data_IF_146193778426
#
_entry.id   IF_146193778426
#
_cell.length_a   1.000
_cell.length_b   1.000
_cell.length_c   1.000
_cell.angle_alpha   90.00
_cell.angle_beta   90.00
_cell.angle_gamma   90.00
#
_symmetry.space_group_name_H-M   'P 1'
#
loop_
_entity.id
_entity.type
_entity.pdbx_description
1 polymer ?
#
# COMPACT_ATOMS: atom_id res chain seq x y z
N UNK A 1 27.76 10.29 6.73
CA UNK A 1 26.45 9.33 7.45
C UNK A 1 24.97 9.07 6.33
N UNK A 2 24.21 8.18 6.52
CA UNK A 2 23.61 7.97 5.47
C UNK A 2 22.22 9.14 5.86
N UNK A 3 21.58 10.11 4.61
CA UNK A 3 20.49 10.75 5.43
C UNK A 3 19.43 10.05 6.21
N UNK A 4 18.46 10.39 6.76
CA UNK A 4 17.61 9.85 7.51
C UNK A 4 16.35 9.61 6.29
N UNK A 5 15.87 8.87 6.11
CA UNK A 5 14.35 8.41 5.24
C UNK A 5 13.62 9.25 5.61
N UNK A 6 13.15 9.95 6.69
CA UNK A 6 12.49 10.41 6.36
C UNK A 6 12.76 12.23 5.66
N UNK A 7 14.05 12.52 4.65
CA UNK A 7 14.04 13.39 4.58
C UNK A 7 14.07 13.78 3.26
N UNK A 8 13.57 12.22 2.49
CA UNK A 8 12.55 12.15 1.05
C UNK A 8 11.66 13.20 1.21
N UNK A 9 10.36 13.40 2.18
CA UNK A 9 9.92 14.84 1.70
C UNK A 9 10.56 16.01 1.84
N UNK A 10 11.41 16.60 0.64
CA UNK A 10 12.09 17.61 0.84
C UNK A 10 11.32 19.01 -0.02
N UNK A 11 11.18 20.23 0.27
CA UNK A 11 11.03 21.08 -0.71
C UNK A 11 11.23 20.93 -2.04
N UNK A 12 12.44 20.00 -2.66
CA UNK A 12 12.52 19.75 -3.96
C UNK A 12 11.14 19.03 -5.01
N UNK A 13 10.87 17.59 -3.52
CA UNK A 13 9.90 16.96 -3.87
C UNK A 13 8.46 17.54 -4.05
N UNK A 14 8.27 18.35 -3.10
CA UNK A 14 6.90 19.23 -3.06
C UNK A 14 6.76 20.10 -4.23
N UNK A 15 8.05 20.73 -4.47
CA UNK A 15 7.54 21.49 -6.12
C UNK A 15 7.21 20.57 -7.43
N UNK A 16 7.87 19.55 -7.21
CA UNK A 16 7.66 18.40 -8.43
C UNK A 16 6.17 18.30 -8.39
N UNK A 17 5.59 17.42 -7.33
CA UNK A 17 4.64 16.96 -6.80
C UNK A 17 3.07 18.07 -6.66
N UNK A 18 3.71 19.31 -6.03
CA UNK A 18 2.39 20.28 -6.27
C UNK A 18 2.09 20.53 -7.80
N UNK A 19 3.56 20.73 -8.52
CA UNK A 19 3.37 21.35 -10.40
C UNK A 19 2.64 19.99 -10.83
N UNK A 20 2.78 18.80 -10.67
CA UNK A 20 1.62 18.07 -11.16
C UNK A 20 0.16 17.74 -10.98
N UNK A 21 -0.02 18.48 -9.50
CA UNK A 21 -1.46 18.31 -8.75
C UNK A 21 -2.28 19.67 -9.79
N UNK A 22 -1.42 21.16 -10.02
CA UNK A 22 -2.18 22.11 -10.92
C UNK A 22 -3.32 21.48 -12.07
N UNK A 23 -2.73 20.74 -12.99
CA UNK A 23 -3.75 19.63 -14.05
C UNK A 23 -4.70 19.57 -13.89
N UNK A 24 -4.63 18.43 -12.47
CA UNK A 24 -5.95 17.90 -11.97
C UNK A 24 -7.16 18.82 -11.14
N UNK A 25 -6.36 19.53 -10.63
CA UNK A 25 -6.74 20.46 -9.60
C UNK A 25 -6.25 21.72 -9.89
N UNK A 26 -7.14 22.46 -10.98
CA UNK A 26 -6.72 24.02 -11.29
C UNK A 26 -6.69 24.79 -9.98
N UNK A 27 -7.67 24.91 -9.20
CA UNK A 27 -8.18 25.77 -8.12
C UNK A 27 -7.17 25.02 -7.00
N UNK A 28 -6.57 24.03 -6.88
CA UNK A 28 -5.32 23.74 -5.48
C UNK A 28 -4.29 25.29 -5.54
N UNK A 29 -4.77 25.15 -4.23
CA UNK A 29 -3.49 26.22 -3.32
C UNK A 29 -2.65 25.88 -2.94
N UNK A 30 -1.57 25.81 -3.61
CA UNK A 30 -0.03 25.34 -3.73
C UNK A 30 0.75 26.25 -2.33
N UNK A 31 0.38 27.50 -1.91
CA UNK A 31 0.89 27.77 -1.30
C UNK A 31 0.75 27.20 0.77
N UNK A 32 -0.71 27.35 0.14
CA UNK A 32 -1.43 27.03 1.08
C UNK A 32 -1.20 25.71 1.69
N UNK A 33 -0.93 24.59 1.11
CA UNK A 33 -1.02 22.95 1.15
C UNK A 33 0.58 22.88 1.62
N UNK A 34 1.45 23.91 0.75
CA UNK A 34 3.47 23.88 1.24
C UNK A 34 3.21 24.37 3.02
N UNK A 35 2.60 25.31 3.56
CA UNK A 35 2.35 26.11 4.97
C UNK A 35 2.01 25.08 5.65
N UNK A 36 0.88 24.21 5.28
CA UNK A 36 0.10 23.48 6.33
C UNK A 36 1.03 22.02 6.55
N UNK A 37 1.81 21.37 5.40
CA UNK A 37 2.32 20.30 5.18
C UNK A 37 3.53 20.65 6.06
N UNK A 38 4.71 21.91 5.76
CA UNK A 38 5.73 22.31 6.78
C UNK A 38 5.29 23.00 8.30
N UNK A 39 4.33 22.36 8.87
CA UNK A 39 4.00 23.64 9.66
C UNK A 39 5.03 23.38 10.95
N UNK A 40 4.85 24.19 12.06
CA UNK A 40 6.21 23.98 13.09
C UNK A 40 6.48 22.97 13.61
N UNK A 41 5.87 22.23 13.89
CA UNK A 41 6.24 20.51 14.15
C UNK A 41 7.06 19.86 12.78
N UNK A 42 7.62 19.88 11.77
CA UNK A 42 7.76 19.15 10.42
C UNK A 42 9.35 18.26 10.92
N UNK A 43 10.00 19.54 11.46
CA UNK A 43 11.04 18.73 12.33
C UNK A 43 11.38 17.89 12.92
N UNK A 44 10.42 17.85 13.72
CA UNK A 44 10.07 16.84 14.69
C UNK A 44 9.31 15.84 14.78
N UNK A 45 8.81 15.48 13.28
CA UNK A 45 7.81 14.09 12.57
C UNK A 45 8.65 13.38 12.00
N UNK A 46 8.55 11.65 12.78
CA UNK A 46 9.27 11.05 12.17
C UNK A 46 8.90 10.50 10.49
N UNK A 47 9.03 9.43 10.04
CA UNK A 47 8.87 9.04 8.93
C UNK A 47 7.49 8.88 8.54
N UNK A 48 6.67 8.26 9.62
CA UNK A 48 5.39 7.71 9.72
C UNK A 48 4.67 8.67 9.81
N UNK A 49 4.73 9.30 10.64
CA UNK A 49 3.71 10.90 11.55
C UNK A 49 4.08 11.83 10.11
N UNK A 50 5.50 12.48 8.99
CA UNK A 50 5.32 13.02 8.08
C UNK A 50 4.55 12.58 7.11
N UNK A 51 4.42 10.93 6.80
CA UNK A 51 3.30 10.43 5.59
C UNK A 51 1.66 10.55 6.03
N UNK A 52 1.66 10.37 7.24
CA UNK A 52 0.21 10.38 7.55
C UNK A 52 -0.59 12.06 7.90
N UNK A 53 0.71 12.90 8.02
CA UNK A 53 0.82 14.16 7.52
C UNK A 53 -0.14 14.82 6.97
N UNK A 54 0.89 14.76 5.87
CA UNK A 54 0.93 14.86 4.23
C UNK A 54 -0.62 14.18 3.82
N UNK A 55 -1.46 12.78 4.15
CA UNK A 55 -2.36 12.48 3.67
C UNK A 55 -3.53 13.03 4.17
N UNK A 56 -3.54 13.71 5.40
CA UNK A 56 -4.08 14.83 6.24
C UNK A 56 -4.40 16.03 5.42
N UNK A 57 -3.08 16.74 5.44
CA UNK A 57 -3.13 17.68 4.77
C UNK A 57 -3.55 17.39 2.71
N UNK A 58 -3.06 17.01 2.61
CA UNK A 58 -3.76 15.92 1.07
C UNK A 58 -5.41 16.12 1.14
N UNK A 59 -5.86 15.66 1.78
CA UNK A 59 -7.58 15.66 2.03
C UNK A 59 -8.20 16.36 2.39
N UNK A 60 -7.46 17.62 2.49
CA UNK A 60 -8.46 19.11 3.28
C UNK A 60 -8.25 19.48 2.06
N UNK A 61 -7.58 19.32 1.24
CA UNK A 61 -7.38 20.11 -0.17
C UNK A 61 -8.14 18.99 -1.46
N UNK A 62 -8.48 17.74 -1.12
CA UNK A 62 -9.06 17.57 -2.64
C UNK A 62 -10.52 17.90 -2.27
N UNK A 63 -11.40 18.08 -2.97
CA UNK A 63 -12.64 18.74 -2.97
C UNK A 63 -13.87 17.48 -2.97
N UNK A 64 -14.70 17.43 -2.27
CA UNK A 64 -15.75 16.49 -2.83
C UNK A 64 -15.86 15.06 -1.46
N UNK A 65 -16.95 13.88 -1.99
CA UNK A 65 -16.85 12.79 -1.16
C UNK A 65 -15.85 12.20 -1.15
N UNK A 66 -15.12 11.22 -0.19
CA UNK A 66 -14.20 10.33 -0.02
C UNK A 66 -14.20 9.62 -1.67
N UNK A 67 -14.75 9.03 -2.52
CA UNK A 67 -14.94 8.38 -3.58
C UNK A 67 -14.66 9.53 -4.32
N UNK A 68 -15.06 10.75 -4.70
CA UNK A 68 -14.22 11.94 -5.27
C UNK A 68 -13.01 12.09 -5.12
N UNK A 69 -12.82 12.12 -4.15
CA UNK A 69 -11.15 12.09 -3.69
C UNK A 69 -10.17 11.30 -4.23
N UNK A 70 -10.85 9.98 -3.59
CA UNK A 70 -9.76 8.63 -4.32
C UNK A 70 -9.77 8.84 -5.93
N UNK A 71 -11.36 9.50 -6.38
CA UNK A 71 -10.70 9.70 -7.99
C UNK A 71 -10.21 10.36 -8.70
N UNK A 72 -9.64 11.76 -7.53
CA UNK A 72 -8.91 12.93 -7.87
C UNK A 72 -7.41 12.27 -7.63
N UNK A 73 -7.06 11.49 -6.61
CA UNK A 73 -5.96 10.80 -6.27
C UNK A 73 -5.47 9.84 -7.30
N UNK A 74 -6.11 9.25 -8.02
CA UNK A 74 -5.62 8.47 -9.21
C UNK A 74 -5.21 8.59 -10.34
N UNK A 75 -5.79 10.23 -10.84
CA UNK A 75 -5.83 10.94 -11.48
C UNK A 75 -4.51 11.33 -11.22
N UNK A 76 -4.39 11.95 -10.70
CA UNK A 76 -2.75 12.14 -10.05
C UNK A 76 -1.89 11.66 -9.65
N UNK A 77 -1.91 10.05 -9.80
CA UNK A 77 -1.06 9.00 -9.86
C UNK A 77 -1.01 8.88 -11.75
N UNK A 78 -2.16 9.05 -12.46
CA UNK A 78 -1.97 9.06 -13.31
C UNK A 78 -0.99 10.07 -14.55
N UNK A 79 -1.49 11.02 -13.76
CA UNK A 79 -0.08 12.54 -14.78
C UNK A 79 0.79 12.32 -13.68
N UNK A 80 1.24 11.68 -12.57
CA UNK A 80 2.59 11.60 -12.32
C UNK A 80 3.23 10.65 -13.26
N UNK A 81 2.62 9.17 -13.40
CA UNK A 81 3.32 8.49 -14.45
C UNK A 81 3.60 9.50 -15.69
N UNK A 82 2.70 9.52 -16.15
CA UNK A 82 2.69 10.49 -18.29
C UNK A 82 3.85 11.69 -17.42
N UNK A 83 4.18 12.24 -16.60
CA UNK A 83 5.33 13.36 -16.52
C UNK A 83 6.48 12.47 -16.15
N UNK A 84 6.79 11.03 -16.29
CA UNK A 84 7.96 10.22 -15.60
C UNK A 84 8.37 10.20 -14.45
N UNK A 85 7.53 10.43 -13.77
CA UNK A 85 7.75 10.07 -12.38
C UNK A 85 7.51 8.45 -11.64
N UNK A 86 8.99 7.82 -11.76
CA UNK A 86 9.10 6.72 -10.92
C UNK A 86 8.64 6.24 -9.67
N UNK A 87 7.76 5.69 -9.17
CA UNK A 87 7.17 4.97 -7.77
C UNK A 87 8.74 4.98 -6.65
N UNK A 88 8.45 5.80 -5.70
CA UNK A 88 9.41 6.10 -4.59
C UNK A 88 8.24 6.00 -3.32
N UNK A 89 9.24 5.55 -2.42
CA UNK A 89 8.49 5.36 -0.72
C UNK A 89 8.02 6.91 -0.76
N UNK A 90 8.60 8.17 -1.13
CA UNK A 90 7.67 9.75 -0.94
C UNK A 90 6.07 9.03 -1.41
N UNK A 91 5.73 8.52 -2.17
CA UNK A 91 4.55 8.88 -2.26
C UNK A 91 3.43 7.84 -1.44
N UNK A 92 4.32 7.17 -0.55
CA UNK A 92 3.13 6.47 0.73
C UNK A 92 2.28 7.00 1.53
N UNK A 93 2.30 8.58 1.12
CA UNK A 93 0.94 9.06 1.89
C UNK A 93 -0.32 9.05 0.95
N UNK A 94 -0.19 8.25 -0.25
CA UNK A 94 -1.21 7.80 -1.08
C UNK A 94 -1.78 6.66 -0.82
N UNK A 95 -1.34 5.50 -0.28
CA UNK A 95 -2.02 4.64 0.38
C UNK A 95 -2.34 5.11 1.65
N UNK A 96 -1.75 6.11 2.53
CA UNK A 96 -2.10 6.14 3.79
C UNK A 96 -3.38 7.19 3.79
N UNK A 97 -3.71 8.11 2.98
CA UNK A 97 -4.78 8.50 2.59
C UNK A 97 -6.05 7.37 2.52
N UNK A 98 -6.14 6.49 2.14
CA UNK A 98 -6.78 5.43 1.74
C UNK A 98 -7.32 4.98 3.06
N UNK A 99 -6.15 4.55 3.94
CA UNK A 99 -5.98 3.97 5.45
C UNK A 99 -6.84 4.69 6.24
N UNK A 100 -6.77 6.37 6.60
CA UNK A 100 -7.26 7.12 7.10
C UNK A 100 -8.55 6.79 6.80
N UNK A 101 -9.09 7.23 5.61
CA UNK A 101 -10.12 7.85 5.25
C UNK A 101 -11.33 6.82 4.67
N UNK A 102 -10.66 5.73 4.62
CA UNK A 102 -11.13 4.35 3.34
C UNK A 102 -12.20 3.38 4.55
N UNK A 103 -12.05 3.11 5.40
CA UNK A 103 -12.41 1.70 6.36
C UNK A 103 -13.73 1.76 6.38
N UNK A 104 -14.96 3.05 6.23
CA UNK A 104 -16.32 2.92 6.39
C UNK A 104 -16.47 2.55 4.66
N UNK A 105 -16.11 2.78 3.55
CA UNK A 105 -15.99 2.95 1.78
C UNK A 105 -14.97 1.38 1.39
N UNK A 106 -15.29 0.20 1.80
CA UNK A 106 -14.48 -0.62 1.78
C UNK A 106 -14.08 -1.04 0.53
N UNK A 107 -15.34 -1.07 -0.05
CA UNK A 107 -15.60 -1.53 -1.90
C UNK A 107 -14.69 -0.21 -2.54
N UNK A 108 -14.75 1.40 -2.53
CA UNK A 108 -14.19 2.29 -2.94
C UNK A 108 -12.52 1.96 -2.42
N UNK A 109 -12.30 1.63 -1.52
CA UNK A 109 -10.84 1.64 -1.12
C UNK A 109 -10.03 0.45 -1.83
N UNK A 110 -10.57 -0.88 -1.94
CA UNK A 110 -10.06 -1.90 -2.85
C UNK A 110 -10.18 -1.65 -3.84
N UNK A 111 -11.14 -0.98 -4.57
CA UNK A 111 -10.73 -0.54 -6.06
C UNK A 111 -9.62 0.38 -5.91
N UNK A 112 -9.45 1.41 -5.29
CA UNK A 112 -8.50 2.28 -4.84
C UNK A 112 -6.91 1.62 -4.84
N UNK A 113 -6.75 0.62 -4.42
CA UNK A 113 -5.69 -0.16 -3.84
C UNK A 113 -5.36 -0.83 -5.16
N UNK A 114 -6.02 -1.30 -5.70
CA UNK A 114 -5.66 -1.90 -6.76
C UNK A 114 -5.00 -1.18 -8.05
N UNK A 115 -5.58 0.39 -8.28
CA UNK A 115 -4.84 0.86 -9.17
C UNK A 115 -3.69 1.55 -8.05
N UNK A 116 -3.49 2.07 -6.86
CA UNK A 116 -2.68 2.41 -6.36
C UNK A 116 -1.17 1.61 -5.85
N UNK A 117 -1.19 0.46 -5.71
CA UNK A 117 -0.49 -0.71 -5.90
C UNK A 117 0.15 -0.95 -7.15
N UNK A 118 0.27 -0.30 -7.97
CA UNK A 118 0.75 -0.40 -9.19
C UNK A 118 1.91 0.73 -9.14
N UNK A 119 1.44 1.85 -8.96
CA UNK A 119 2.45 3.24 -8.59
C UNK A 119 3.43 2.62 -7.13
N UNK A 120 2.72 2.92 -6.25
CA UNK A 120 3.17 2.23 -4.83
C UNK A 120 2.60 1.37 -3.58
N UNK A 121 2.75 1.00 -3.35
CA UNK A 121 2.55 -0.58 -2.52
C UNK A 121 1.79 0.33 -1.11
N UNK A 122 0.65 -0.75 -1.41
CA UNK A 122 -0.68 -0.32 -0.56
C UNK A 122 -0.63 -1.53 0.92
N UNK A 123 0.21 -2.02 1.05
CA UNK A 123 0.65 -3.20 2.07
C UNK A 123 0.50 -2.70 3.65
N UNK A 124 0.60 -2.04 3.67
CA UNK A 124 0.24 -0.72 4.96
C UNK A 124 -0.93 -0.69 5.49
N UNK A 125 -1.62 0.08 4.53
CA UNK A 125 -2.90 0.63 4.00
C UNK A 125 -4.02 -0.43 4.22
N UNK A 126 -4.43 -1.72 3.36
CA UNK A 126 -5.24 -2.69 4.06
C UNK A 126 -5.02 -2.90 5.14
N UNK A 127 -3.66 -2.63 5.92
CA UNK A 127 -4.27 -3.88 7.47
C UNK A 127 -5.54 -3.63 8.00
N UNK A 128 -5.64 -1.87 8.13
CA UNK A 128 -6.79 -2.14 9.18
C UNK A 128 -8.31 -2.99 8.80
N UNK A 129 -8.40 -3.09 6.88
CA UNK A 129 -9.35 -3.45 6.57
C UNK A 129 -9.16 -5.22 6.38
N UNK A 130 -7.64 -5.73 6.70
CA UNK A 130 -8.12 -6.97 7.08
C UNK A 130 -8.39 -7.24 8.33
N UNK A 131 -8.24 -6.45 9.48
CA UNK A 131 -8.62 -6.81 10.58
C UNK A 131 -10.36 -6.11 10.51
N UNK A 132 -11.09 -5.10 10.22
CA UNK A 132 -11.81 -5.29 10.29
C UNK A 132 -13.84 -6.05 9.28
N UNK A 133 -12.62 -6.16 8.47
CA UNK A 133 -13.38 -7.17 7.45
C UNK A 133 -12.57 -8.19 6.37
N UNK A 134 -12.40 -9.10 7.55
CA UNK A 134 -11.01 -10.13 7.05
C UNK A 134 -12.13 -11.06 6.07
N UNK A 135 -13.00 -11.12 5.80
CA UNK A 135 -13.59 -12.25 4.86
C UNK A 135 -13.87 -11.66 3.66
N UNK A 136 -14.28 -10.50 3.43
CA UNK A 136 -14.48 -9.55 2.56
C UNK A 136 -12.88 -9.39 1.37
N UNK A 137 -12.14 -8.72 2.98
CA UNK A 137 -10.79 -8.33 1.79
C UNK A 137 -9.94 -9.62 1.34
N UNK A 138 -10.24 -10.69 2.36
CA UNK A 138 -9.50 -11.94 1.82
C UNK A 138 -9.73 -12.92 0.57
N UNK A 139 -10.96 -12.41 0.41
CA UNK A 139 -11.25 -12.60 -1.13
C UNK A 139 -11.15 -11.98 -1.85
N UNK A 140 -11.00 -10.78 -1.98
CA UNK A 140 -10.41 -9.72 -3.11
C UNK A 140 -9.11 -10.12 -2.93
N UNK A 141 -8.09 -10.28 -1.81
CA UNK A 141 -7.06 -10.76 -2.00
C UNK A 141 -6.47 -11.78 -2.69
N UNK A 142 -7.90 -12.76 -2.75
CA UNK A 142 -7.44 -14.23 -3.46
C UNK A 142 -7.68 -13.96 -4.87
N UNK A 143 -8.86 -13.15 -5.29
CA UNK A 143 -9.09 -12.94 -6.45
C UNK A 143 -7.94 -11.75 -7.07
N UNK A 144 -6.83 -10.84 -6.52
CA UNK A 144 -5.55 -10.37 -6.74
C UNK A 144 -4.60 -11.34 -7.21
N UNK A 145 -4.73 -12.05 -6.57
CA UNK A 145 -3.54 -13.12 -6.61
C UNK A 145 -3.43 -13.99 -8.09
N UNK A 146 -4.69 -13.90 -9.17
CA UNK A 146 -4.57 -13.91 -10.24
C UNK A 146 -4.52 -12.60 -11.33
N UNK A 147 -4.35 -11.67 -10.72
CA UNK A 147 -4.27 -10.29 -11.46
C UNK A 147 -3.03 -10.27 -13.21
N UNK A 148 -3.39 -9.66 -13.91
CA UNK A 148 -2.44 -9.60 -14.98
C UNK A 148 -1.24 -8.55 -14.45
N UNK A 149 -0.70 -8.13 -13.49
CA UNK A 149 -0.11 -6.93 -12.81
C UNK A 149 0.75 -7.64 -11.69
N UNK A 150 1.65 -7.84 -12.11
CA UNK A 150 2.88 -8.11 -10.78
C UNK A 150 2.34 -7.55 -9.40
N UNK A 151 2.47 -6.40 -9.65
CA UNK A 151 2.58 -5.55 -8.25
C UNK A 151 1.26 -5.81 -7.71
N UNK A 152 0.42 -6.28 -8.43
CA UNK A 152 -0.79 -6.76 -7.49
C UNK A 152 -1.18 -8.00 -7.03
N UNK A 153 -0.39 -8.81 -7.49
CA UNK A 153 -0.29 -10.67 -7.28
C UNK A 153 0.96 -10.17 -5.86
N UNK A 154 1.57 -9.52 -6.10
CA UNK A 154 2.60 -9.32 -4.81
C UNK A 154 1.55 -8.63 -3.65
N UNK A 155 0.76 -7.31 -4.08
CA UNK A 155 0.43 -7.17 -2.97
C UNK A 155 -0.43 -8.27 -2.26
N UNK A 156 -1.12 -8.68 -2.89
CA UNK A 156 -2.19 -10.10 -2.53
C UNK A 156 -1.33 -10.97 -1.32
N UNK A 157 -0.06 -11.12 -1.77
CA UNK A 157 0.76 -11.88 -1.25
C UNK A 157 1.55 -11.29 0.64
N UNK A 158 1.63 -9.80 -0.28
CA UNK A 158 2.53 -9.03 0.95
C UNK A 158 1.67 -8.22 1.67
N UNK A 159 0.04 -7.74 1.51
CA UNK A 159 -0.45 -6.88 2.17
C UNK A 159 -1.27 -7.98 3.46
N UNK A 160 -1.14 -9.44 3.23
CA UNK A 160 -1.78 -10.73 4.13
C UNK A 160 -0.83 -11.13 4.84
N UNK A 161 0.60 -10.68 4.71
CA UNK A 161 1.71 -11.43 5.86
C UNK A 161 1.18 -10.99 7.15
N UNK A 162 1.54 -11.81 8.05
CA UNK A 162 1.15 -12.36 8.86
C UNK A 162 1.84 -11.28 10.42
N UNK A 163 3.17 -11.31 10.03
CA UNK A 163 4.31 -11.04 10.70
C UNK A 163 4.82 -9.56 9.47
N UNK A 164 4.04 -8.83 8.89
CA UNK A 164 4.90 -7.74 8.43
C UNK A 164 5.29 -6.69 8.65
N UNK A 165 7.11 -6.59 8.10
CA UNK A 165 7.95 -5.27 9.27
C UNK A 165 7.09 -4.05 9.08
N UNK A 166 7.79 -3.21 10.06
CA UNK A 166 7.00 -1.87 9.87
C UNK A 166 5.81 -1.75 9.71
N UNK A 167 4.77 -2.53 9.53
CA UNK A 167 3.19 -2.20 10.15
C UNK A 167 2.83 -3.14 10.80
N UNK A 168 1.43 -2.93 11.29
CA UNK A 168 0.60 -3.72 12.96
C UNK A 168 1.03 -4.74 12.27
N UNK A 169 0.51 -5.96 13.01
CA UNK A 169 0.50 -7.37 13.00
C UNK A 169 -0.99 -7.56 12.86
N UNK A 170 -1.35 -9.01 11.95
CA UNK A 170 -2.78 -9.44 11.69
C UNK A 170 -2.18 -10.77 12.72
N UNK A 171 -3.24 -10.09 13.97
CA UNK A 171 -2.76 -11.72 15.15
C UNK A 171 -3.86 -12.73 14.49
N UNK A 172 -4.95 -12.61 14.12
CA UNK A 172 -5.20 -13.37 13.27
C UNK A 172 -5.30 -14.72 12.47
N UNK A 173 -4.42 -13.94 11.72
CA UNK A 173 -3.45 -14.90 10.63
C UNK A 173 -2.27 -15.71 11.00
N UNK A 174 -2.01 -14.89 12.26
CA UNK A 174 -0.29 -16.08 13.12
C UNK A 174 -1.33 -16.98 13.99
N UNK A 175 -2.70 -17.29 13.76
CA UNK A 175 -3.23 -18.00 14.61
C UNK A 175 -3.55 -19.19 13.94
N UNK A 176 -4.03 -18.68 12.47
CA UNK A 176 -4.92 -19.36 11.60
C UNK A 176 -4.57 -18.95 10.00
N UNK A 177 -3.31 -19.55 9.62
CA UNK A 177 -2.49 -19.19 8.70
C UNK A 177 -3.96 -19.35 6.92
N UNK A 178 -4.66 -20.43 7.49
CA UNK A 178 -5.46 -20.91 6.36
C UNK A 178 -6.27 -19.94 5.19
N UNK A 179 -6.54 -18.71 5.67
CA UNK A 179 -7.23 -17.57 4.50
C UNK A 179 -6.03 -17.47 3.35
N UNK A 180 -4.81 -17.68 4.21
CA UNK A 180 -3.59 -17.09 3.15
C UNK A 180 -3.28 -18.12 2.02
N UNK A 181 -3.47 -19.52 2.59
CA UNK A 181 -2.37 -20.29 1.83
C UNK A 181 -2.91 -21.07 0.28
N UNK A 182 -4.18 -20.03 -0.16
CA UNK A 182 -4.37 -20.51 -1.48
C UNK A 182 -4.42 -19.49 -2.70
N UNK A 183 -3.40 -18.10 -1.79
CA UNK A 183 -3.12 -17.46 -1.75
C UNK A 183 -1.25 -17.62 -2.45
N UNK A 184 -0.87 -18.08 -1.77
CA UNK A 184 0.18 -18.69 -2.08
C UNK A 184 0.54 -19.75 -2.92
N UNK A 185 -0.54 -20.36 -2.81
CA UNK A 185 -0.68 -21.45 -4.07
C UNK A 185 -0.76 -21.37 -5.68
N UNK A 186 -1.84 -20.07 -5.73
CA UNK A 186 -1.66 -19.60 -7.11
C UNK A 186 -0.31 -18.96 -7.11
N UNK A 187 0.25 -17.90 -6.50
CA UNK A 187 1.45 -17.28 -6.77
C UNK A 187 2.88 -18.32 -6.40
N UNK A 188 2.95 -19.44 -6.64
CA UNK A 188 4.41 -20.49 -6.13
C UNK A 188 4.65 -20.26 -6.81
N UNK A 189 4.91 -20.49 -8.26
CA UNK A 189 5.41 -20.20 -9.53
C UNK A 189 5.55 -19.11 -9.96
N UNK A 190 4.93 -17.73 -9.90
CA UNK A 190 5.06 -16.66 -10.43
C UNK A 190 6.28 -16.54 -10.89
N UNK A 191 5.81 -15.97 -12.92
CA UNK A 191 6.79 -15.51 -13.46
C UNK A 191 7.55 -14.28 -12.79
N UNK A 192 7.16 -13.40 -11.89
CA UNK A 192 8.10 -12.41 -11.15
C UNK A 192 8.39 -12.48 -10.02
N UNK A 193 9.68 -12.27 -10.24
CA UNK A 193 11.04 -12.50 -8.74
C UNK A 193 10.37 -11.70 -7.84
N UNK A 194 9.60 -10.47 -8.19
CA UNK A 194 9.39 -9.71 -6.77
C UNK A 194 8.03 -10.32 -6.20
N UNK A 195 7.17 -10.99 -7.07
CA UNK A 195 6.33 -12.15 -6.29
C UNK A 195 6.75 -12.44 -5.29
N UNK A 196 7.76 -13.91 -6.06
CA UNK A 196 8.06 -14.65 -5.38
C UNK A 196 8.47 -14.51 -4.46
N UNK A 197 9.51 -13.38 -4.40
CA UNK A 197 10.19 -13.21 -2.84
C UNK A 197 9.24 -12.58 -1.94
N UNK A 198 7.73 -12.32 -2.24
CA UNK A 198 6.82 -11.67 -1.19
C UNK A 198 5.88 -13.37 -0.60
N UNK A 199 6.14 -13.96 -1.34
CA UNK A 199 5.52 -15.48 -1.47
C UNK A 199 6.54 -16.34 -0.37
N UNK A 200 7.63 -16.41 -0.42
CA UNK A 200 8.54 -16.94 0.71
C UNK A 200 8.80 -16.16 1.69
N UNK A 201 8.91 -14.67 1.55
CA UNK A 201 8.63 -13.65 3.05
C UNK A 201 7.49 -14.29 4.01
N UNK A 202 6.11 -14.30 2.98
CA UNK A 202 4.77 -15.34 4.39
C UNK A 202 5.29 -16.34 4.46
N UNK A 203 5.73 -17.34 3.43
CA UNK A 203 5.43 -18.53 4.26
C UNK A 203 6.79 -18.32 5.47
N UNK A 204 8.10 -17.74 5.26
CA UNK A 204 8.73 -17.50 6.56
C UNK A 204 8.30 -16.91 7.72
N UNK A 205 6.79 -16.07 7.63
CA UNK A 205 6.22 -15.74 8.56
C UNK A 205 5.45 -16.65 9.18
N UNK A 206 4.74 -17.49 8.25
CA UNK A 206 3.73 -18.40 8.66
C UNK A 206 4.94 -19.70 9.82
N UNK A 207 5.94 -20.22 8.85
CA UNK A 207 6.79 -21.14 9.26
C UNK A 207 7.40 -20.54 10.98
N UNK A 208 6.80 -19.35 11.24
CA UNK A 208 7.39 -18.90 13.03
C UNK A 208 6.39 -19.73 13.80
N UNK A 209 4.99 -19.43 13.30
CA UNK A 209 3.83 -20.29 14.20
C UNK A 209 3.32 -21.38 13.93
N UNK A 210 3.49 -22.16 12.59
CA UNK A 210 2.90 -23.40 12.18
C UNK A 210 3.84 -24.00 11.17
N UNK A 211 4.56 -24.28 11.42
CA UNK A 211 6.53 -24.97 10.82
C UNK A 211 5.82 -26.32 9.67
N UNK A 212 4.73 -27.26 10.27
CA UNK A 212 4.61 -28.08 9.79
C UNK A 212 3.26 -27.78 8.50
N UNK A 213 2.45 -26.59 8.91
CA UNK A 213 1.56 -26.40 7.74
C UNK A 213 2.66 -25.68 6.67
N UNK A 214 3.47 -25.05 6.82
CA UNK A 214 4.73 -24.98 5.61
C UNK A 214 5.14 -25.36 4.99
N UNK A 215 5.92 -26.85 5.61
CA UNK A 215 6.28 -28.01 5.17
C UNK A 215 5.89 -28.92 4.35
N UNK A 216 4.40 -29.21 4.87
CA UNK A 216 3.40 -29.73 4.30
C UNK A 216 2.86 -29.00 2.97
N UNK A 217 2.71 -27.86 2.66
CA UNK A 217 2.17 -27.17 1.38
C UNK A 217 3.83 -26.83 0.50
N UNK A 218 4.95 -26.85 0.86
CA UNK A 218 5.69 -26.94 0.02
C UNK A 218 6.12 -28.17 -0.36
N UNK A 219 6.34 -29.43 0.07
CA UNK A 219 6.12 -30.54 -0.21
C UNK A 219 5.45 -31.09 -1.24
N UNK A 220 3.93 -30.35 -1.00
CA UNK A 220 3.09 -30.50 -2.32
C UNK A 220 3.75 -29.89 -3.72
N UNK A 221 4.30 -29.23 -3.60
CA UNK A 221 4.76 -28.32 -4.81
C UNK A 221 6.07 -28.60 -5.52
N UNK A 222 6.53 -29.65 -4.70
CA UNK A 222 7.85 -30.60 -5.57
C UNK A 222 7.46 -30.98 -6.89
N UNK A 223 7.77 -30.73 -7.67
CA UNK A 223 7.76 -30.98 -9.15
C UNK A 223 6.72 -29.80 -10.12
N UNK A 224 6.39 -29.06 -9.49
CA UNK A 224 5.51 -28.34 -10.08
C UNK A 224 6.14 -26.85 -9.99
N UNK A 225 7.17 -26.49 -9.63
CA UNK A 225 7.64 -25.25 -9.36
C UNK A 225 8.55 -25.00 -9.93
#
# INVERSE_FOLDING_TARGET
MAEPLKNIYSPTFFEHFTATIKPVLPKFRKQQFLNQVFDTEWEAKALKQRMRHIATVLADHLPGSYAQQVDLIIRLIEQLKSNGAKAGFEYMFFPDFVEQYGLADVKTSLRAMETITQFISCEFAIRPFLLKYPKEVMAQMLTWSLNPHDHVRRFSSEGCRPRLPWAMAIPQFKKDPSPILSILQNLKADQSLFVRKSVANNLNDIAKDHPETVVGLVKGWKGLS
#
